data_IF_408655990352
#
_entry.id   IF_408655990352
#
_cell.length_a   1.000
_cell.length_b   1.000
_cell.length_c   1.000
_cell.angle_alpha   90.00
_cell.angle_beta   90.00
_cell.angle_gamma   90.00
#
_symmetry.space_group_name_H-M   'P 1'
#
loop_
_entity.id
_entity.type
_entity.pdbx_description
1 polymer ?
#
# COMPACT_ATOMS: atom_id res chain seq x y z
N UNK A 1 12.19 -26.66 27.12
CA UNK A 1 11.23 -25.59 27.95
C UNK A 1 11.47 -24.45 27.03
N UNK A 2 10.49 -23.89 26.19
CA UNK A 2 10.80 -23.01 25.55
C UNK A 2 11.17 -21.58 26.54
N UNK A 3 12.24 -21.13 25.97
CA UNK A 3 12.48 -19.61 26.36
C UNK A 3 11.88 -18.25 25.76
N UNK A 4 10.94 -18.50 25.60
CA UNK A 4 9.87 -17.58 25.23
C UNK A 4 9.64 -16.41 26.47
N UNK A 5 9.93 -15.09 26.26
CA UNK A 5 9.39 -14.53 26.95
C UNK A 5 8.23 -13.13 26.56
N UNK A 6 7.40 -13.04 27.09
CA UNK A 6 6.01 -12.12 26.54
C UNK A 6 6.16 -10.60 27.46
N UNK A 7 6.00 -9.93 26.43
CA UNK A 7 5.87 -8.22 27.21
C UNK A 7 4.96 -7.59 26.48
N UNK A 8 4.25 -7.02 27.51
CA UNK A 8 2.81 -5.88 26.83
C UNK A 8 3.34 -5.08 27.48
N UNK A 9 3.14 -3.49 26.09
CA UNK A 9 3.84 -2.65 26.36
C UNK A 9 2.72 -1.42 26.40
N UNK A 10 2.10 -0.66 26.69
CA UNK A 10 1.14 0.06 26.91
C UNK A 10 1.30 1.78 26.68
N UNK A 11 1.28 2.68 25.90
CA UNK A 11 1.05 3.90 26.26
C UNK A 11 0.70 4.33 26.94
N UNK A 12 1.20 5.03 28.69
CA UNK A 12 0.31 5.97 29.17
C UNK A 12 -1.02 7.25 28.83
N UNK A 13 -1.73 7.03 29.53
CA UNK A 13 -2.78 7.45 28.81
C UNK A 13 -2.62 9.11 28.25
N UNK A 14 -1.98 9.77 28.89
CA UNK A 14 -1.22 11.10 28.45
C UNK A 14 -0.82 10.89 26.73
N UNK A 15 -0.37 10.17 26.64
CA UNK A 15 0.34 9.35 25.58
C UNK A 15 -0.21 8.68 24.12
N UNK A 16 -1.75 8.34 24.51
CA UNK A 16 -2.40 7.23 24.20
C UNK A 16 -3.23 7.72 23.28
N UNK A 17 -2.64 8.68 21.81
CA UNK A 17 -3.24 8.89 20.72
C UNK A 17 -3.48 8.23 20.00
N UNK A 18 -3.20 6.95 19.63
CA UNK A 18 -4.20 5.89 18.61
C UNK A 18 -5.18 5.58 19.31
N UNK A 19 -5.22 4.92 20.71
CA UNK A 19 -6.26 4.68 21.21
C UNK A 19 -7.09 5.63 21.18
N UNK A 20 -7.19 6.48 21.67
CA UNK A 20 -8.47 7.89 21.54
C UNK A 20 -8.43 8.07 19.98
N UNK A 21 -7.39 8.05 19.28
CA UNK A 21 -8.28 8.30 18.38
C UNK A 21 -9.28 7.24 17.15
N UNK A 22 -8.65 6.47 17.48
CA UNK A 22 -9.23 4.99 17.08
C UNK A 22 -11.05 4.81 18.18
N UNK A 23 -10.85 5.04 19.14
CA UNK A 23 -12.30 4.99 20.22
C UNK A 23 -13.18 6.41 19.50
N UNK A 24 -12.71 7.55 18.93
CA UNK A 24 -13.48 8.23 18.54
C UNK A 24 -13.97 7.92 17.20
N UNK A 25 -13.07 7.13 16.46
CA UNK A 25 -13.65 6.59 15.34
C UNK A 25 -14.34 5.74 14.84
N UNK A 26 -14.24 4.68 15.72
CA UNK A 26 -15.36 3.77 16.59
C UNK A 26 -16.68 4.12 16.69
N UNK A 27 -16.83 4.78 17.51
CA UNK A 27 -18.23 5.58 18.08
C UNK A 27 -18.57 6.58 16.99
N UNK A 28 -18.33 7.42 16.10
CA UNK A 28 -18.56 8.30 15.25
C UNK A 28 -19.11 7.80 14.15
N UNK A 29 -18.12 6.62 13.63
CA UNK A 29 -18.50 5.93 12.39
C UNK A 29 -18.90 4.97 12.22
N UNK A 30 -18.33 3.99 13.25
CA UNK A 30 -18.99 2.70 13.67
C UNK A 30 -20.62 2.45 14.49
N UNK A 31 -20.39 3.72 14.88
CA UNK A 31 -21.74 4.42 16.00
C UNK A 31 -21.95 3.05 17.44
N UNK A 32 -20.37 2.71 17.30
CA UNK A 32 -20.50 1.65 18.56
C UNK A 32 -20.61 3.02 20.10
N UNK A 33 -21.96 3.20 20.53
CA UNK A 33 -22.02 3.78 22.06
C UNK A 33 -21.73 3.19 22.73
N UNK A 34 -21.34 2.17 22.71
CA UNK A 34 -21.43 1.03 24.35
C UNK A 34 -19.95 1.28 24.94
N UNK A 35 -19.34 1.19 23.48
CA UNK A 35 -17.34 1.59 23.91
C UNK A 35 -17.21 2.97 24.62
N UNK A 36 -16.76 2.71 25.84
CA UNK A 36 -16.67 3.51 26.68
C UNK A 36 -14.85 4.16 26.67
N UNK A 37 -14.33 2.83 26.60
CA UNK A 37 -12.81 3.01 26.84
C UNK A 37 -12.41 2.12 25.45
N UNK A 38 -10.97 2.77 25.16
CA UNK A 38 -10.50 1.43 24.68
C UNK A 38 -8.68 1.81 25.22
N UNK A 39 -7.96 0.64 25.15
CA UNK A 39 -6.44 0.96 25.70
C UNK A 39 -5.56 -0.22 24.32
N UNK A 40 -4.60 0.46 23.39
CA UNK A 40 -4.17 -0.40 22.58
C UNK A 40 -2.87 -1.13 22.91
N UNK A 41 -2.49 -1.77 23.23
CA UNK A 41 -0.94 -2.98 24.15
C UNK A 41 -0.13 -3.44 22.86
N UNK A 42 0.81 -3.16 22.93
CA UNK A 42 1.81 -4.11 21.63
C UNK A 42 2.51 -5.24 22.76
N UNK A 43 2.10 -5.76 21.98
CA UNK A 43 2.62 -7.37 22.72
C UNK A 43 3.64 -7.96 21.91
N UNK A 44 4.85 -8.43 22.52
CA UNK A 44 6.24 -8.82 21.84
C UNK A 44 6.30 -10.50 22.85
N UNK A 45 6.56 -11.45 22.08
CA UNK A 45 7.07 -12.66 22.20
C UNK A 45 8.34 -12.50 22.06
N UNK A 46 9.37 -12.63 22.75
CA UNK A 46 10.70 -13.21 22.65
C UNK A 46 11.78 -14.06 22.96
N UNK A 47 12.37 -14.63 21.70
CA UNK A 47 12.85 -16.02 22.53
C UNK A 47 14.83 -15.61 21.93
N UNK A 48 15.44 -16.51 22.90
CA UNK A 48 16.67 -16.45 22.59
C UNK A 48 17.58 -15.48 23.47
N UNK A 49 16.90 -14.96 24.08
CA UNK A 49 17.76 -13.90 25.28
C UNK A 49 17.90 -14.47 26.76
N UNK A 50 18.86 -14.68 27.23
CA UNK A 50 19.05 -14.93 28.77
C UNK A 50 18.29 -13.39 29.86
N UNK A 51 18.25 -13.54 31.08
CA UNK A 51 17.58 -12.57 31.88
C UNK A 51 17.81 -11.31 31.68
N UNK A 52 19.38 -11.32 31.83
CA UNK A 52 19.82 -9.79 31.45
C UNK A 52 19.66 -9.45 30.33
N UNK A 53 19.60 -10.16 29.58
CA UNK A 53 19.48 -9.24 28.10
C UNK A 53 18.02 -8.98 27.76
N UNK A 54 17.39 -9.80 28.07
CA UNK A 54 15.91 -9.14 28.07
C UNK A 54 15.40 -8.09 29.32
N UNK A 55 16.02 -8.19 30.25
CA UNK A 55 15.47 -7.21 31.16
C UNK A 55 16.24 -5.83 30.61
N UNK A 56 17.44 -5.79 29.89
CA UNK A 56 18.36 -4.36 28.54
C UNK A 56 17.55 -4.47 27.78
N UNK A 57 17.09 -5.35 26.99
CA UNK A 57 15.98 -5.06 26.01
C UNK A 57 14.72 -4.64 26.39
N UNK A 58 13.79 -4.92 27.08
CA UNK A 58 13.15 -4.17 28.02
C UNK A 58 13.04 -2.51 28.11
N UNK A 59 14.11 -2.33 28.44
CA UNK A 59 14.24 -1.24 29.23
C UNK A 59 14.93 -0.04 27.74
N UNK A 60 15.55 -0.56 27.31
CA UNK A 60 16.10 0.06 26.27
C UNK A 60 15.96 -0.02 24.52
N UNK A 61 15.36 -0.99 24.40
CA UNK A 61 14.22 -1.29 22.84
C UNK A 61 12.96 -1.35 22.44
N UNK A 62 12.47 -2.24 23.65
CA UNK A 62 10.59 -2.85 23.39
C UNK A 62 10.00 -1.37 24.27
N UNK A 63 10.46 -0.59 24.94
CA UNK A 63 9.81 0.17 25.64
C UNK A 63 10.78 1.37 25.78
N UNK A 64 9.56 2.51 26.32
CA UNK A 64 10.19 4.11 26.84
C UNK A 64 9.31 4.22 27.67
N UNK A 65 10.31 4.21 29.14
CA UNK A 65 9.75 3.66 30.27
C UNK A 65 9.44 5.50 30.80
N UNK A 66 9.15 6.50 30.42
CA UNK A 66 8.91 7.79 30.87
C UNK A 66 7.36 7.65 30.23
N UNK A 67 6.64 7.26 28.88
CA UNK A 67 5.86 6.97 28.04
C UNK A 67 4.89 6.22 28.64
N UNK A 68 5.53 4.93 28.61
CA UNK A 68 4.88 3.49 28.90
C UNK A 68 4.60 2.71 30.08
N UNK A 69 3.93 1.79 30.05
CA UNK A 69 3.79 1.10 31.32
C UNK A 69 3.89 0.24 30.45
N UNK A 70 4.43 -1.45 31.08
CA UNK A 70 4.94 -2.46 30.82
C UNK A 70 4.68 -3.65 31.60
N UNK A 71 4.24 -4.46 31.31
CA UNK A 71 3.97 -5.86 31.97
C UNK A 71 3.97 -7.21 31.38
N UNK A 72 4.98 -7.84 32.44
CA UNK A 72 5.57 -9.35 31.74
C UNK A 72 4.13 -10.21 32.08
N UNK A 73 4.19 -11.21 30.83
CA UNK A 73 3.26 -12.63 30.97
C UNK A 73 2.16 -12.74 30.70
N UNK A 74 1.37 -11.42 31.21
CA UNK A 74 -0.24 -11.66 31.47
C UNK A 74 -0.91 -10.35 31.89
N UNK A 75 -1.51 -9.64 30.45
CA UNK A 75 -2.22 -8.89 30.46
C UNK A 75 -3.20 -8.28 31.51
N UNK A 76 -3.06 -7.49 32.53
CA UNK A 76 -4.50 -7.45 33.27
C UNK A 76 -5.05 -6.78 32.60
N UNK A 77 -6.81 -7.74 32.47
CA UNK A 77 -7.94 -7.35 32.52
C UNK A 77 -9.24 -6.96 33.45
N UNK A 78 -9.58 -5.92 33.06
CA UNK A 78 -10.80 -5.31 34.24
C UNK A 78 -11.74 -6.21 34.31
N UNK A 79 -12.90 -6.37 34.80
CA UNK A 79 -13.94 -6.88 34.68
C UNK A 79 -14.66 -6.35 33.93
N UNK A 80 -15.32 -6.65 32.84
CA UNK A 80 -16.01 -6.56 31.37
C UNK A 80 -15.41 -5.51 30.61
N UNK A 81 -14.07 -5.78 30.52
CA UNK A 81 -12.65 -6.02 29.31
C UNK A 81 -13.28 -6.94 28.96
N UNK A 82 -13.38 -6.69 26.91
CA UNK A 82 -12.92 -7.76 25.89
C UNK A 82 -11.35 -7.47 25.44
N UNK A 83 -10.81 -8.27 25.34
CA UNK A 83 -9.64 -7.88 24.19
C UNK A 83 -9.38 -8.80 23.15
N UNK A 84 -8.76 -8.58 22.37
CA UNK A 84 -8.41 -9.69 21.08
C UNK A 84 -7.37 -8.67 20.47
N UNK A 85 -6.34 -10.07 20.64
CA UNK A 85 -5.03 -9.29 19.58
C UNK A 85 -5.09 -9.53 17.97
N UNK A 86 -4.03 -8.41 17.27
CA UNK A 86 -3.88 -8.68 15.22
C UNK A 86 -2.37 -8.74 16.10
N UNK A 87 -2.04 -9.43 14.76
CA UNK A 87 -0.78 -10.11 13.76
C UNK A 87 -0.74 -10.30 12.36
N UNK A 88 0.30 -9.55 11.91
CA UNK A 88 0.12 -9.79 10.44
C UNK A 88 0.52 -11.70 9.94
N UNK A 89 -0.40 -11.81 8.84
CA UNK A 89 -0.17 -13.01 8.24
C UNK A 89 1.15 -12.90 7.73
N UNK A 90 1.21 -14.75 7.80
CA UNK A 90 2.81 -15.74 7.99
C UNK A 90 3.14 -14.74 6.06
N UNK A 91 4.78 -14.56 6.49
CA UNK A 91 5.28 -13.93 4.67
C UNK A 91 5.10 -12.52 5.11
N UNK A 92 4.12 -11.67 5.47
CA UNK A 92 4.11 -10.21 6.04
C UNK A 92 5.48 -9.63 6.41
N UNK A 93 5.79 -8.62 6.19
CA UNK A 93 7.03 -7.82 6.62
C UNK A 93 6.33 -7.41 7.71
N UNK A 94 7.13 -7.48 9.00
CA UNK A 94 6.43 -6.47 10.45
C UNK A 94 7.92 -5.86 11.05
N UNK A 95 8.08 -4.75 10.47
CA UNK A 95 8.31 -3.37 10.82
C UNK A 95 9.61 -3.73 12.28
N UNK A 96 8.42 -3.84 12.98
CA UNK A 96 8.06 -3.94 15.07
C UNK A 96 9.32 -4.91 14.79
N UNK A 97 8.19 -6.32 14.63
CA UNK A 97 9.46 -7.24 14.75
C UNK A 97 11.07 -7.36 14.73
N UNK A 98 11.20 -7.05 13.36
CA UNK A 98 12.65 -6.77 12.53
C UNK A 98 13.45 -5.20 13.05
N UNK A 99 12.95 -4.64 13.48
CA UNK A 99 13.68 -3.49 13.90
C UNK A 99 14.10 -3.93 15.87
N UNK A 100 12.71 -4.45 16.29
CA UNK A 100 13.29 -4.90 17.52
C UNK A 100 14.56 -5.77 17.52
N UNK A 101 14.67 -6.74 16.91
CA UNK A 101 15.63 -7.88 17.07
C UNK A 101 16.27 -7.76 16.65
N UNK A 102 16.78 -6.08 15.27
CA UNK A 102 18.45 -5.67 15.20
C UNK A 102 18.58 -4.49 16.05
N UNK A 103 17.63 -3.80 17.02
CA UNK A 103 17.72 -3.15 17.96
C UNK A 103 18.56 -4.21 19.14
N UNK A 104 18.10 -4.93 19.62
CA UNK A 104 18.68 -6.17 20.55
C UNK A 104 19.89 -6.91 20.23
N UNK A 105 20.06 -7.15 18.96
CA UNK A 105 21.13 -7.63 18.62
C UNK A 105 22.44 -6.62 18.69
N UNK A 106 21.96 -5.30 17.85
CA UNK A 106 22.85 -4.56 18.69
C UNK A 106 23.71 -3.93 20.21
N UNK A 107 22.55 -3.97 20.69
CA UNK A 107 22.58 -3.49 22.65
C UNK A 107 23.66 -5.27 22.75
N UNK A 108 23.30 -6.02 22.72
CA UNK A 108 23.65 -7.82 23.27
C UNK A 108 25.12 -8.02 22.40
N UNK A 109 25.83 -7.46 20.99
CA UNK A 109 26.05 -7.93 20.13
C UNK A 109 26.11 -9.40 20.28
N UNK A 110 25.28 -10.04 20.28
CA UNK A 110 25.15 -11.45 19.77
C UNK A 110 24.79 -11.72 18.69
N UNK A 111 23.96 -12.73 18.77
CA UNK A 111 23.09 -13.61 17.54
C UNK A 111 22.09 -12.85 17.63
N UNK A 112 21.24 -12.46 16.30
CA UNK A 112 19.74 -11.90 16.33
C UNK A 112 18.62 -12.90 16.78
N UNK A 113 17.85 -12.39 17.98
CA UNK A 113 16.77 -12.67 18.57
C UNK A 113 15.57 -12.96 18.03
N UNK A 114 15.04 -14.12 17.83
CA UNK A 114 13.82 -13.92 17.22
C UNK A 114 12.59 -13.07 18.28
N UNK A 115 11.93 -12.02 17.33
CA UNK A 115 10.93 -11.11 17.99
C UNK A 115 9.71 -11.59 17.59
N UNK A 116 8.55 -12.06 17.75
CA UNK A 116 6.74 -11.70 16.99
C UNK A 116 5.93 -10.72 17.78
N UNK A 117 5.61 -10.26 17.28
CA UNK A 117 4.26 -8.66 17.90
C UNK A 117 2.96 -9.11 17.21
N UNK A 118 2.55 -8.58 18.19
CA UNK A 118 0.76 -7.96 17.98
C UNK A 118 0.64 -7.59 18.77
N UNK A 119 -0.43 -6.28 18.04
CA UNK A 119 -1.07 -4.90 18.75
C UNK A 119 -2.49 -5.98 19.31
N UNK A 120 -2.27 -5.81 20.79
CA UNK A 120 -3.77 -6.24 21.23
C UNK A 120 -4.62 -5.11 21.51
N UNK A 121 -5.85 -5.08 21.45
CA UNK A 121 -7.22 -3.79 21.23
C UNK A 121 -7.55 -4.34 22.69
N UNK A 122 -7.65 -3.75 23.98
CA UNK A 122 -8.59 -3.97 24.94
C UNK A 122 -9.82 -3.18 24.89
N UNK A 123 -11.07 -3.86 24.65
CA UNK A 123 -12.04 -2.88 24.64
C UNK A 123 -12.79 -2.94 26.27
N UNK A 124 -13.64 -1.55 26.46
CA UNK A 124 -14.07 -1.37 27.72
C UNK A 124 -15.76 -0.77 27.38
N UNK A 125 -16.56 -1.38 28.10
CA UNK A 125 -18.14 -0.90 27.75
C UNK A 125 -18.95 -2.41 28.29
N UNK A 126 -20.25 -1.85 28.20
CA UNK A 126 -21.40 -2.99 27.55
C UNK A 126 -21.53 -3.55 26.24
N UNK A 127 -20.32 -4.20 26.18
CA UNK A 127 -20.67 -4.84 24.27
C UNK A 127 -21.06 -5.99 24.32
N UNK A 128 -21.68 -6.11 22.95
CA UNK A 128 -22.47 -7.62 22.42
C UNK A 128 -21.48 -8.12 21.61
N UNK A 129 -21.18 -9.18 21.82
CA UNK A 129 -20.23 -10.10 20.61
C UNK A 129 -20.77 -9.85 19.90
N UNK A 130 -21.61 -9.17 18.94
CA UNK A 130 -21.60 -9.11 17.72
C UNK A 130 -21.06 -7.67 17.33
N UNK A 131 -20.94 -6.71 18.42
CA UNK A 131 -20.27 -5.46 18.65
C UNK A 131 -18.88 -5.62 18.52
N UNK A 132 -17.92 -6.82 18.99
CA UNK A 132 -17.33 -6.83 19.10
C UNK A 132 -16.37 -7.48 18.03
N UNK A 133 -17.55 -8.62 17.31
CA UNK A 133 -16.92 -8.36 16.07
C UNK A 133 -16.81 -7.75 14.75
N UNK A 134 -17.80 -6.27 15.21
CA UNK A 134 -18.20 -5.33 14.77
C UNK A 134 -16.66 -4.35 14.40
N UNK A 135 -16.14 -4.48 15.69
CA UNK A 135 -14.98 -3.86 15.72
C UNK A 135 -13.92 -4.69 15.13
N UNK A 136 -13.66 -5.84 15.27
CA UNK A 136 -11.93 -6.59 14.66
C UNK A 136 -12.68 -6.73 13.29
N UNK A 137 -13.86 -6.65 12.67
CA UNK A 137 -13.63 -6.48 11.11
C UNK A 137 -13.31 -5.17 10.76
N UNK A 138 -13.14 -3.91 11.66
CA UNK A 138 -13.04 -2.98 11.01
C UNK A 138 -11.57 -2.62 11.41
N UNK A 139 -11.11 -3.66 12.43
CA UNK A 139 -9.28 -3.62 13.11
C UNK A 139 -8.24 -4.82 11.84
N UNK A 140 -9.27 -5.39 11.94
CA UNK A 140 -8.05 -6.51 10.95
C UNK A 140 -8.47 -6.20 9.82
N UNK A 141 -7.60 -6.12 8.57
CA UNK A 141 -6.87 -5.83 7.42
C UNK A 141 -7.12 -7.41 7.03
N UNK A 142 -7.81 -8.08 6.49
CA UNK A 142 -7.59 -9.70 5.95
C UNK A 142 -7.03 -9.93 5.05
N UNK A 143 -6.10 -8.53 4.41
CA UNK A 143 -4.82 -8.96 3.07
C UNK A 143 -3.96 -9.03 3.67
N UNK A 144 -3.84 -8.70 4.88
CA UNK A 144 -2.28 -8.55 5.69
C UNK A 144 -2.04 -8.81 7.06
N UNK A 145 -3.11 -9.00 7.88
CA UNK A 145 -3.36 -9.40 9.25
C UNK A 145 -4.66 -10.76 9.29
N UNK A 146 -4.06 -11.19 10.72
CA UNK A 146 -5.40 -11.70 11.49
C UNK A 146 -5.43 -11.53 12.79
N UNK A 147 -6.36 -12.04 13.44
CA UNK A 147 -6.52 -12.40 14.79
C UNK A 147 -5.62 -12.94 15.58
N UNK A 148 -5.02 -13.02 16.12
CA UNK A 148 -3.73 -13.56 16.95
C UNK A 148 -4.18 -14.61 18.17
N UNK A 149 -3.52 -15.20 18.13
CA UNK A 149 -3.61 -16.11 19.36
C UNK A 149 -3.27 -15.76 20.78
N UNK A 150 -4.13 -15.92 21.71
CA UNK A 150 -4.11 -15.12 22.91
C UNK A 150 -2.86 -16.11 23.36
N UNK A 151 -2.58 -17.30 23.60
CA UNK A 151 -1.86 -18.09 24.31
C UNK A 151 -0.53 -17.46 23.76
N UNK A 152 0.65 -17.97 24.97
CA UNK A 152 1.85 -17.62 24.75
C UNK A 152 2.35 -19.13 23.56
N UNK A 153 3.15 -18.63 22.78
CA UNK A 153 3.60 -19.93 21.82
C UNK A 153 4.88 -20.75 22.40
N UNK A 154 4.71 -21.57 21.64
CA UNK A 154 5.93 -23.00 22.80
C UNK A 154 7.13 -22.93 21.76
N UNK A 155 7.34 -22.05 20.79
CA UNK A 155 7.66 -21.43 19.58
C UNK A 155 7.83 -20.27 18.72
N UNK A 156 8.62 -19.98 18.48
CA UNK A 156 8.70 -18.51 17.39
C UNK A 156 9.54 -19.48 16.07
N UNK A 157 9.89 -20.39 16.24
CA UNK A 157 10.33 -21.05 15.15
C UNK A 157 8.88 -21.06 13.98
N UNK A 158 8.85 -20.59 12.86
CA UNK A 158 7.90 -21.25 12.10
C UNK A 158 8.08 -22.58 11.19
N UNK A 159 7.76 -23.55 11.56
CA UNK A 159 8.35 -24.63 10.01
C UNK A 159 6.96 -24.20 9.00
N UNK A 160 7.25 -24.00 8.03
CA UNK A 160 6.83 -23.65 6.30
C UNK A 160 6.89 -24.96 6.14
N UNK A 161 5.55 -25.36 5.63
CA UNK A 161 5.26 -26.79 4.86
C UNK A 161 5.92 -26.46 3.30
N UNK A 162 6.73 -27.11 2.81
CA UNK A 162 7.00 -26.80 1.35
C UNK A 162 6.31 -26.40 0.58
N UNK A 163 6.04 -25.19 -0.35
CA UNK A 163 5.17 -24.59 -0.98
C UNK A 163 4.69 -25.76 -2.21
N UNK A 164 3.56 -25.97 -2.50
CA UNK A 164 3.30 -26.73 -3.72
C UNK A 164 4.11 -26.42 -5.09
N UNK A 165 4.35 -27.08 -5.73
CA UNK A 165 5.00 -26.82 -6.89
C UNK A 165 3.97 -26.06 -8.04
N UNK A 166 4.38 -25.26 -8.97
CA UNK A 166 3.37 -24.43 -9.64
C UNK A 166 3.04 -24.98 -10.92
N UNK A 167 0.92 -24.88 -10.45
CA UNK A 167 0.25 -25.72 -11.71
C UNK A 167 0.44 -25.20 -12.57
N UNK A 168 0.62 -25.88 -13.62
CA UNK A 168 0.34 -25.84 -15.27
C UNK A 168 -1.49 -25.54 -15.52
N UNK A 169 -1.86 -24.20 -16.28
CA UNK A 169 -3.17 -24.54 -16.68
C UNK A 169 -3.08 -25.40 -17.90
N UNK A 170 -4.03 -26.59 -17.02
CA UNK A 170 -3.77 -28.27 -18.04
C UNK A 170 -4.75 -27.70 -19.27
N UNK A 171 -4.61 -28.19 -20.37
CA UNK A 171 -5.71 -27.95 -21.67
C UNK A 171 -5.62 -26.61 -22.38
N UNK A 172 -4.44 -25.59 -21.51
CA UNK A 172 -4.41 -24.55 -22.34
C UNK A 172 -4.22 -24.28 -23.50
N UNK A 173 -3.81 -25.08 -24.29
CA UNK A 173 -3.47 -25.58 -25.94
C UNK A 173 -4.93 -25.46 -26.61
N UNK A 174 -5.56 -26.33 -26.36
CA UNK A 174 -6.74 -26.56 -26.90
C UNK A 174 -8.16 -26.45 -26.54
N UNK A 175 -8.05 -25.29 -25.65
CA UNK A 175 -9.30 -24.82 -24.94
C UNK A 175 -9.94 -23.62 -26.03
N UNK A 176 -11.38 -24.25 -25.98
CA UNK A 176 -12.38 -23.39 -26.81
C UNK A 176 -12.14 -22.11 -26.53
N UNK A 177 -12.70 -20.69 -26.92
CA UNK A 177 -13.40 -19.69 -26.96
C UNK A 177 -14.09 -19.55 -25.71
N UNK A 178 -15.24 -20.22 -25.58
CA UNK A 178 -15.71 -20.29 -24.04
C UNK A 178 -15.03 -20.70 -23.17
N UNK A 179 -14.17 -21.99 -23.12
CA UNK A 179 -13.45 -22.19 -22.04
C UNK A 179 -12.29 -21.39 -21.70
N UNK A 180 -12.12 -20.51 -22.29
CA UNK A 180 -10.79 -19.37 -22.23
C UNK A 180 -11.33 -18.18 -21.53
N UNK A 181 -12.60 -17.99 -21.97
CA UNK A 181 -13.10 -16.92 -21.41
C UNK A 181 -13.89 -17.11 -19.88
N UNK A 182 -14.40 -18.65 -19.42
CA UNK A 182 -14.23 -19.41 -18.22
C UNK A 182 -13.15 -18.97 -17.26
N UNK A 183 -12.18 -19.79 -18.26
CA UNK A 183 -10.90 -19.54 -17.60
C UNK A 183 -10.61 -17.72 -16.71
N UNK A 184 -10.66 -17.06 -17.93
CA UNK A 184 -10.47 -15.64 -17.59
C UNK A 184 -10.87 -15.02 -16.74
N UNK A 185 -12.51 -15.46 -16.21
CA UNK A 185 -13.14 -14.94 -15.18
C UNK A 185 -12.46 -15.82 -14.02
N UNK A 186 -12.42 -17.02 -14.04
CA UNK A 186 -12.56 -17.51 -12.65
C UNK A 186 -11.27 -17.27 -12.43
N UNK A 187 -10.43 -16.67 -13.16
CA UNK A 187 -8.98 -16.20 -12.71
C UNK A 187 -8.73 -14.75 -12.33
N UNK A 188 -10.17 -14.17 -12.75
CA UNK A 188 -10.03 -13.00 -12.74
C UNK A 188 -9.29 -11.89 -13.09
N UNK A 189 -9.12 -11.97 -14.63
CA UNK A 189 -7.73 -11.63 -15.48
C UNK A 189 -7.88 -10.13 -16.09
N UNK A 190 -7.10 -9.05 -16.07
CA UNK A 190 -6.81 -8.32 -16.20
C UNK A 190 -7.19 -8.07 -18.30
N UNK A 191 -6.67 -9.14 -18.53
CA UNK A 191 -6.57 -9.16 -19.84
C UNK A 191 -7.83 -9.30 -21.03
N UNK A 192 -7.80 -8.92 -22.10
CA UNK A 192 -8.87 -9.27 -22.73
C UNK A 192 -8.98 -10.88 -22.95
N UNK A 193 -10.16 -11.33 -23.89
CA UNK A 193 -10.20 -13.41 -24.21
C UNK A 193 -9.21 -13.10 -25.40
N UNK A 194 -9.38 -11.94 -26.33
CA UNK A 194 -8.51 -11.92 -27.58
C UNK A 194 -6.63 -11.88 -27.02
N UNK A 195 -6.72 -11.15 -26.09
CA UNK A 195 -5.40 -11.35 -25.62
C UNK A 195 -4.77 -12.33 -24.86
N UNK A 196 -5.85 -13.35 -24.15
CA UNK A 196 -5.45 -14.10 -23.86
C UNK A 196 -5.63 -15.34 -24.78
N UNK A 197 -6.14 -15.31 -25.83
CA UNK A 197 -6.17 -16.63 -27.29
C UNK A 197 -5.04 -16.12 -27.59
N UNK A 198 -4.18 -14.70 -28.14
CA UNK A 198 -3.24 -14.49 -28.30
C UNK A 198 -1.79 -15.09 -27.96
N UNK A 199 -1.81 -15.36 -26.04
CA UNK A 199 -0.71 -16.01 -25.54
C UNK A 199 -1.03 -17.46 -25.67
N UNK A 200 -2.60 -17.85 -25.71
CA UNK A 200 -2.53 -19.43 -26.58
C UNK A 200 -2.09 -19.62 -27.34
N UNK A 201 -1.97 -18.98 -28.66
CA UNK A 201 -1.38 -19.38 -30.04
C UNK A 201 0.12 -19.19 -29.54
N UNK A 202 0.84 -18.13 -28.51
CA UNK A 202 2.17 -18.31 -28.35
C UNK A 202 2.46 -19.35 -27.89
N UNK A 203 1.84 -20.22 -26.87
CA UNK A 203 2.44 -20.89 -25.82
C UNK A 203 2.47 -22.56 -27.56
N UNK A 204 0.84 -22.39 -28.24
CA UNK A 204 0.97 -23.46 -28.89
C UNK A 204 2.46 -23.38 -29.74
N UNK A 205 3.56 -22.63 -30.38
CA UNK A 205 4.44 -22.31 -30.86
C UNK A 205 5.37 -22.85 -30.10
N UNK A 206 5.54 -22.70 -28.35
CA UNK A 206 5.86 -23.17 -27.67
C UNK A 206 5.97 -24.53 -27.44
N UNK A 207 5.12 -25.41 -27.81
CA UNK A 207 4.70 -26.51 -27.57
C UNK A 207 5.03 -26.72 -26.15
N UNK A 208 4.06 -25.89 -25.11
CA UNK A 208 4.04 -26.78 -23.83
C UNK A 208 3.27 -25.38 -23.34
N UNK A 209 2.38 -26.33 -22.42
CA UNK A 209 1.36 -25.36 -21.39
C UNK A 209 2.11 -24.29 -20.33
N UNK A 210 1.31 -23.21 -20.21
CA UNK A 210 1.72 -21.93 -19.51
C UNK A 210 1.47 -22.53 -17.81
N UNK A 211 2.52 -22.45 -17.14
CA UNK A 211 1.93 -22.60 -15.85
C UNK A 211 0.98 -21.19 -15.18
N UNK A 212 0.00 -21.64 -13.79
CA UNK A 212 -0.64 -20.14 -13.22
C UNK A 212 0.29 -18.63 -13.18
N UNK A 213 1.43 -19.34 -12.80
CA UNK A 213 2.78 -18.06 -12.63
C UNK A 213 2.69 -17.29 -13.90
N UNK A 214 2.92 -17.68 -15.19
CA UNK A 214 3.12 -17.57 -16.11
C UNK A 214 1.58 -16.60 -16.73
N UNK A 215 0.93 -16.94 -16.78
CA UNK A 215 -0.45 -16.45 -16.67
C UNK A 215 -0.67 -14.96 -16.30
N UNK A 216 -0.56 -15.19 -15.08
CA UNK A 216 -0.77 -14.11 -13.83
C UNK A 216 0.72 -12.72 -14.11
N UNK A 217 1.87 -13.14 -14.39
CA UNK A 217 2.64 -12.17 -15.13
C UNK A 217 2.45 -11.67 -16.28
N UNK A 218 2.04 -12.67 -17.54
CA UNK A 218 1.18 -11.82 -18.66
C UNK A 218 0.42 -10.82 -18.23
N UNK A 219 -1.00 -11.48 -17.64
CA UNK A 219 -2.14 -10.41 -17.22
C UNK A 219 -1.59 -9.08 -16.87
N UNK A 220 -0.69 -9.18 -15.74
CA UNK A 220 0.06 -8.02 -14.94
C UNK A 220 0.65 -7.02 -16.45
N UNK A 221 0.95 -6.94 -17.16
CA UNK A 221 1.56 -6.77 -18.49
C UNK A 221 0.26 -5.61 -19.38
N UNK A 222 -0.73 -6.65 -19.43
CA UNK A 222 -2.20 -6.42 -19.99
C UNK A 222 -3.04 -5.48 -19.18
N UNK A 223 -2.71 -5.35 -17.65
CA UNK A 223 -3.36 -4.79 -16.50
C UNK A 223 -3.01 -3.13 -17.21
N UNK A 224 -3.91 -2.64 -17.41
CA UNK A 224 -3.91 -1.13 -17.48
C UNK A 224 -3.84 -0.08 -16.02
N UNK A 225 -1.88 -0.60 -15.63
CA UNK A 225 -1.54 0.04 -14.31
C UNK A 225 -1.80 1.76 -14.72
N UNK A 226 -1.60 2.54 -13.88
CA UNK A 226 -2.42 3.90 -13.73
C UNK A 226 -3.32 4.04 -14.72
N UNK A 227 -3.99 3.47 -15.29
CA UNK A 227 -5.15 3.82 -16.54
C UNK A 227 -4.23 4.62 -17.70
N UNK A 228 -3.10 3.96 -17.62
CA UNK A 228 -2.42 4.59 -19.25
C UNK A 228 -2.92 4.24 -20.23
N UNK A 229 -3.65 2.89 -20.80
CA UNK A 229 -4.50 2.61 -21.71
C UNK A 229 -5.76 3.57 -22.08
N UNK A 230 -6.33 3.66 -20.56
CA UNK A 230 -7.83 4.12 -20.40
C UNK A 230 -7.88 5.73 -20.92
N UNK A 231 -6.62 6.30 -20.45
CA UNK A 231 -6.05 7.74 -20.86
C UNK A 231 -5.82 7.91 -22.12
N UNK A 232 -5.11 7.15 -22.58
CA UNK A 232 -4.71 6.95 -24.02
C UNK A 232 -5.91 6.65 -25.41
N UNK A 233 -7.16 6.35 -24.96
CA UNK A 233 -8.12 5.77 -25.47
C UNK A 233 -8.82 6.91 -26.21
N UNK A 234 -8.78 6.80 -27.74
CA UNK A 234 -9.64 8.26 -28.76
C UNK A 234 -11.36 7.68 -28.66
N UNK A 235 -11.70 8.83 -28.54
CA UNK A 235 -12.76 9.78 -27.92
C UNK A 235 -13.07 10.09 -30.11
N UNK A 236 -14.06 8.96 -31.00
CA UNK A 236 -14.01 8.95 -32.34
C UNK A 236 -15.41 10.31 -32.55
N UNK A 237 -15.97 9.88 -31.30
CA UNK A 237 -17.21 10.48 -31.33
C UNK A 237 -18.45 11.04 -29.92
N UNK A 238 -18.64 12.35 -29.83
CA UNK A 238 -19.44 12.91 -28.57
C UNK A 238 -20.75 13.15 -28.81
N UNK A 239 -21.39 13.05 -27.69
CA UNK A 239 -23.02 12.88 -27.88
C UNK A 239 -23.36 13.56 -26.53
N UNK A 240 -23.13 14.91 -26.06
CA UNK A 240 -24.13 16.03 -25.06
C UNK A 240 -25.54 15.66 -24.75
N UNK A 241 -26.17 14.57 -23.83
CA UNK A 241 -27.63 14.96 -23.96
C UNK A 241 -28.09 15.45 -23.58
N UNK A 242 -28.88 17.25 -23.83
CA UNK A 242 -28.91 17.95 -23.12
C UNK A 242 -29.78 17.47 -21.67
N UNK A 243 -29.51 18.44 -21.34
CA UNK A 243 -30.10 18.49 -19.73
C UNK A 243 -30.35 19.52 -18.55
N UNK A 244 -30.63 19.57 -17.62
CA UNK A 244 -30.20 20.64 -16.43
C UNK A 244 -28.97 21.02 -16.20
N UNK A 245 -28.03 20.30 -16.03
CA UNK A 245 -26.92 20.51 -15.66
C UNK A 245 -26.06 20.69 -16.78
N UNK A 246 -26.44 20.38 -18.09
CA UNK A 246 -25.36 19.92 -19.33
C UNK A 246 -24.61 21.07 -20.08
N UNK A 247 -25.72 22.33 -19.82
CA UNK A 247 -24.65 23.53 -20.65
C UNK A 247 -23.29 23.98 -20.17
N UNK A 248 -22.89 23.48 -18.82
CA UNK A 248 -21.38 23.81 -18.62
C UNK A 248 -20.79 22.67 -19.38
N UNK A 249 -20.96 21.88 -19.23
CA UNK A 249 -20.19 20.20 -20.29
C UNK A 249 -20.09 20.64 -21.64
N UNK A 250 -20.99 21.19 -22.44
CA UNK A 250 -21.13 21.30 -23.49
C UNK A 250 -19.84 22.93 -23.79
N UNK A 251 -20.22 24.08 -22.60
CA UNK A 251 -18.96 25.55 -22.81
C UNK A 251 -17.67 24.46 -22.45
N UNK A 252 -17.69 23.75 -21.71
CA UNK A 252 -16.29 22.70 -21.57
C UNK A 252 -15.59 22.40 -22.55
N UNK A 253 -16.68 21.69 -23.50
CA UNK A 253 -16.21 20.88 -24.56
C UNK A 253 -15.96 21.94 -25.23
N UNK A 254 -16.87 22.56 -25.79
CA UNK A 254 -16.46 23.63 -26.76
C UNK A 254 -14.94 24.64 -26.46
N UNK A 255 -14.91 24.84 -25.50
CA UNK A 255 -13.11 25.60 -24.64
C UNK A 255 -12.17 24.65 -25.04
N UNK A 256 -12.54 23.49 -25.01
CA UNK A 256 -11.70 22.61 -24.82
C UNK A 256 -11.32 22.24 -26.82
N UNK A 257 -12.14 22.02 -27.20
CA UNK A 257 -11.57 22.34 -28.88
C UNK A 257 -11.22 23.85 -30.11
N UNK A 258 -11.60 24.25 -29.06
CA UNK A 258 -10.88 25.90 -29.38
C UNK A 258 -9.41 26.01 -28.66
N UNK A 259 -9.28 25.48 -27.86
CA UNK A 259 -7.83 24.96 -27.02
C UNK A 259 -7.07 24.15 -28.06
N UNK A 260 -7.67 23.39 -28.75
CA UNK A 260 -6.86 22.40 -29.61
C UNK A 260 -6.24 23.13 -30.72
N UNK A 261 -7.85 23.48 -31.37
CA UNK A 261 -7.41 24.32 -32.80
C UNK A 261 -6.06 25.41 -32.38
N UNK A 262 -6.14 26.16 -31.56
CA UNK A 262 -5.77 26.82 -31.16
C UNK A 262 -3.60 26.55 -30.22
N UNK A 263 -3.81 25.28 -30.31
CA UNK A 263 -2.33 24.96 -29.67
C UNK A 263 -1.71 23.65 -30.88
N UNK A 264 -2.82 23.19 -31.58
CA UNK A 264 -1.90 22.01 -32.60
C UNK A 264 -2.32 22.71 -33.82
N UNK A 265 -3.06 24.00 -34.05
CA UNK A 265 -3.36 24.54 -35.45
C UNK A 265 -3.51 23.29 -36.12
N UNK A 266 -3.06 23.01 -37.65
CA UNK A 266 -3.75 22.18 -38.30
C UNK A 266 -2.99 21.08 -38.53
N UNK A 267 -2.76 20.86 -37.31
CA UNK A 267 -2.44 19.56 -37.16
C UNK A 267 -3.49 18.39 -36.65
N UNK A 268 -4.69 17.92 -37.71
CA UNK A 268 -5.76 17.57 -37.54
C UNK A 268 -5.72 15.72 -37.45
N UNK A 269 -4.70 15.47 -37.45
CA UNK A 269 -4.21 13.82 -37.40
C UNK A 269 -4.42 13.24 -35.32
N UNK A 270 -4.18 14.44 -34.35
CA UNK A 270 -3.99 13.99 -33.27
C UNK A 270 -5.30 13.44 -32.67
N UNK A 271 -5.14 12.36 -32.40
CA UNK A 271 -6.61 11.58 -31.54
C UNK A 271 -7.08 12.63 -30.46
N UNK A 272 -8.33 12.24 -30.16
CA UNK A 272 -9.49 13.46 -28.96
C UNK A 272 -8.65 12.09 -27.99
N UNK A 273 -8.13 12.20 -26.63
CA UNK A 273 -8.02 11.35 -25.86
C UNK A 273 -8.16 11.83 -24.36
N UNK A 274 -8.03 11.08 -23.59
CA UNK A 274 -8.67 11.48 -22.25
C UNK A 274 -7.19 12.18 -21.85
N UNK A 275 -6.31 11.92 -21.97
CA UNK A 275 -5.11 12.77 -22.16
C UNK A 275 -4.97 13.88 -22.44
N UNK A 276 -5.35 14.36 -23.62
CA UNK A 276 -5.78 14.81 -24.26
C UNK A 276 -6.38 16.09 -23.48
N UNK A 277 -7.55 16.01 -23.24
CA UNK A 277 -8.76 16.94 -22.11
C UNK A 277 -7.65 16.95 -20.94
N UNK A 278 -7.07 16.02 -20.06
CA UNK A 278 -6.16 16.64 -18.75
C UNK A 278 -4.96 17.41 -19.54
N UNK A 279 -4.46 17.37 -20.46
CA UNK A 279 -2.84 18.27 -20.61
C UNK A 279 -3.24 19.72 -21.39
N UNK A 280 -3.95 19.64 -22.00
CA UNK A 280 -4.66 20.69 -23.35
C UNK A 280 -4.80 22.11 -22.43
N UNK A 281 -5.08 21.93 -21.25
CA UNK A 281 -4.57 23.62 -20.52
C UNK A 281 -3.14 24.12 -20.09
N UNK A 282 -2.69 23.04 -19.79
CA UNK A 282 -1.14 23.26 -19.51
C UNK A 282 -0.66 23.71 -20.90
N UNK A 283 -0.68 23.03 -22.03
CA UNK A 283 -0.25 23.35 -23.57
C UNK A 283 -0.27 24.54 -24.00
N UNK A 284 -1.74 24.99 -23.50
CA UNK A 284 -2.42 26.21 -23.94
C UNK A 284 -1.18 27.73 -23.07
N UNK A 285 -1.33 27.27 -21.72
CA UNK A 285 -0.14 28.18 -20.69
C UNK A 285 1.18 28.42 -21.17
N UNK A 286 1.42 27.29 -21.84
CA UNK A 286 2.97 27.09 -22.28
C UNK A 286 3.38 28.07 -23.49
N UNK A 287 1.87 27.75 -24.45
CA UNK A 287 2.01 28.22 -26.13
C UNK A 287 1.69 29.82 -25.77
N UNK A 288 1.26 30.46 -24.41
CA UNK A 288 1.12 31.73 -24.13
C UNK A 288 2.61 32.52 -23.59
N UNK A 289 3.46 31.41 -22.81
CA UNK A 289 4.70 32.20 -22.22
C UNK A 289 3.97 32.27 -20.63
N UNK A 290 3.30 31.58 -20.53
CA UNK A 290 3.31 31.50 -18.88
C UNK A 290 3.52 30.82 -18.10
N UNK A 291 4.31 30.14 -18.39
CA UNK A 291 4.49 28.90 -18.04
C UNK A 291 6.69 28.78 -18.27
N UNK A 292 6.86 29.84 -17.97
CA UNK A 292 8.27 30.39 -18.09
C UNK A 292 9.23 29.74 -17.50
N UNK A 293 9.25 29.36 -16.34
CA UNK A 293 9.69 28.92 -14.71
C UNK A 293 9.65 27.37 -14.88
N UNK A 294 8.83 26.69 -16.33
CA UNK A 294 8.81 25.08 -16.32
C UNK A 294 9.89 25.41 -16.70
N UNK A 295 10.67 23.99 -16.13
CA UNK A 295 12.04 23.25 -16.53
C UNK A 295 11.70 22.35 -17.77
N UNK A 296 12.21 22.02 -18.81
CA UNK A 296 12.27 21.34 -20.03
C UNK A 296 13.29 20.21 -19.78
N UNK A 297 12.88 19.33 -18.81
CA UNK A 297 13.72 17.92 -18.59
C UNK A 297 13.42 16.88 -19.79
N UNK A 298 14.04 16.05 -19.98
CA UNK A 298 13.73 14.79 -20.65
C UNK A 298 12.86 14.01 -19.59
N UNK A 299 12.97 14.39 -18.48
CA UNK A 299 12.36 13.10 -17.41
C UNK A 299 11.00 13.59 -17.06
N UNK A 300 10.00 12.82 -17.73
CA UNK A 300 7.99 12.71 -18.06
C UNK A 300 7.32 12.56 -16.55
N UNK A 301 8.33 11.80 -15.89
CA UNK A 301 7.78 11.63 -14.30
C UNK A 301 7.55 12.67 -12.93
N UNK A 302 8.05 13.99 -13.88
CA UNK A 302 7.35 15.00 -12.63
C UNK A 302 7.51 16.29 -13.28
N UNK A 303 6.76 17.11 -12.69
CA UNK A 303 6.92 18.89 -13.25
C UNK A 303 7.73 19.47 -12.02
N UNK A 304 8.52 20.30 -12.78
CA UNK A 304 9.83 20.66 -11.95
C UNK A 304 9.70 22.50 -12.54
N UNK A 305 9.88 23.43 -11.60
CA UNK A 305 10.04 24.97 -11.68
C UNK A 305 11.32 25.19 -11.15
N UNK A 306 12.12 25.85 -11.88
CA UNK A 306 12.99 26.59 -11.61
C UNK A 306 12.49 27.51 -10.49
N UNK A 307 13.18 27.75 -9.26
CA UNK A 307 13.04 28.70 -8.90
C UNK A 307 14.32 29.42 -8.20
N UNK A 308 14.72 31.14 -7.63
CA UNK A 308 16.06 31.30 -7.91
C UNK A 308 16.11 31.51 -5.96
N UNK A 309 17.28 31.13 -5.50
CA UNK A 309 17.38 30.94 -4.20
C UNK A 309 18.62 31.61 -3.43
N UNK A 310 18.27 32.77 -2.52
CA UNK A 310 19.58 32.92 -1.89
C UNK A 310 19.94 32.30 -1.22
N UNK A 311 21.31 31.90 -1.07
CA UNK A 311 22.19 31.20 0.14
C UNK A 311 23.33 32.27 -0.32
N UNK A 312 23.99 32.62 0.98
CA UNK A 312 25.05 33.73 1.53
C UNK A 312 25.56 34.61 0.69
N UNK A 313 24.23 35.14 -0.05
CA UNK A 313 23.99 36.53 -0.63
C UNK A 313 24.64 36.35 -1.82
N UNK A 314 24.32 35.03 -2.78
CA UNK A 314 24.58 34.80 -3.79
C UNK A 314 23.27 33.79 -4.36
N UNK A 315 22.33 34.25 -5.69
CA UNK A 315 21.22 33.57 -6.33
C UNK A 315 21.85 32.46 -7.11
N UNK A 316 21.12 31.48 -6.40
CA UNK A 316 21.57 30.32 -7.33
C UNK A 316 20.01 29.83 -7.65
N UNK A 317 19.76 29.05 -8.87
CA UNK A 317 18.61 28.46 -9.74
C UNK A 317 18.83 26.97 -8.82
N UNK A 318 17.99 26.53 -8.10
CA UNK A 318 16.93 25.42 -7.62
C UNK A 318 16.19 24.91 -8.36
N UNK A 319 15.90 23.62 -8.86
CA UNK A 319 14.68 22.64 -9.04
C UNK A 319 13.79 22.32 -8.10
N UNK A 320 13.10 22.92 -8.08
CA UNK A 320 11.24 22.49 -6.81
C UNK A 320 10.55 21.08 -8.00
N UNK A 321 10.92 20.05 -7.50
CA UNK A 321 10.40 19.22 -7.90
C UNK A 321 8.39 18.82 -7.65
N UNK A 322 7.94 18.61 -8.04
CA UNK A 322 6.29 18.06 -8.01
C UNK A 322 6.03 16.61 -8.58
N UNK A 323 5.54 15.34 -7.86
CA UNK A 323 5.40 14.58 -8.23
C UNK A 323 3.87 14.44 -7.56
N UNK A 324 2.88 13.55 -8.34
CA UNK A 324 1.60 13.17 -8.10
C UNK A 324 1.18 12.00 -7.89
N UNK A 325 2.33 11.26 -8.52
CA UNK A 325 2.35 9.62 -8.32
C UNK A 325 2.94 8.83 -7.27
N UNK A 326 1.90 8.56 -6.31
CA UNK A 326 2.65 7.76 -5.23
C UNK A 326 2.74 6.21 -5.40
N UNK A 327 3.97 5.92 -6.05
CA UNK A 327 4.17 4.39 -5.81
C UNK A 327 4.37 4.04 -4.37
N UNK A 328 4.39 2.98 -3.97
CA UNK A 328 4.82 2.16 -2.96
C UNK A 328 6.44 2.42 -2.59
N UNK A 329 6.71 3.04 -1.95
CA UNK A 329 7.66 2.93 -1.13
C UNK A 329 8.36 2.25 -0.23
N UNK A 330 8.76 1.02 -0.78
CA UNK A 330 9.99 0.20 -0.27
C UNK A 330 10.76 0.72 0.35
N UNK A 331 11.21 1.96 0.46
CA UNK A 331 12.68 2.38 0.07
C UNK A 331 12.76 2.12 1.46
N UNK A 332 12.26 2.22 2.71
CA UNK A 332 12.65 2.57 3.71
C UNK A 332 12.69 0.98 4.52
N UNK A 333 12.35 0.17 3.99
CA UNK A 333 12.60 -1.58 3.84
C UNK A 333 13.54 -2.14 3.02
N UNK A 334 13.63 -1.44 1.61
CA UNK A 334 14.43 -1.94 0.79
C UNK A 334 15.08 -1.27 0.19
N UNK A 335 15.93 0.09 0.49
CA UNK A 335 16.76 0.69 -0.30
C UNK A 335 16.61 1.29 -1.81
N UNK A 336 16.91 -0.21 -2.40
CA UNK A 336 17.22 -0.31 -3.53
C UNK A 336 16.06 -0.84 -4.78
N UNK A 337 14.97 -1.37 -3.75
CA UNK A 337 13.52 -1.66 -4.43
C UNK A 337 12.62 -0.58 -4.92
N UNK A 338 12.75 0.83 -4.36
CA UNK A 338 12.17 1.92 -5.05
C UNK A 338 12.14 2.45 -6.20
N UNK A 339 11.31 1.59 -7.29
CA UNK A 339 11.55 2.56 -8.95
C UNK A 339 11.60 3.95 -8.90
N UNK A 340 11.04 4.88 -8.21
CA UNK A 340 10.90 6.22 -8.33
C UNK A 340 12.23 6.79 -7.37
N UNK A 341 12.96 5.93 -7.12
CA UNK A 341 14.40 6.58 -6.71
C UNK A 341 15.09 6.44 -7.86
N UNK A 342 15.24 5.61 -8.74
CA UNK A 342 16.30 5.53 -9.86
C UNK A 342 15.56 6.00 -11.35
N UNK A 343 14.33 6.34 -11.28
CA UNK A 343 13.41 6.99 -12.30
C UNK A 343 13.23 8.31 -12.17
N UNK A 344 13.67 8.83 -10.51
CA UNK A 344 13.15 10.23 -10.62
C UNK A 344 14.26 11.00 -10.05
N UNK A 345 15.46 10.43 -9.63
CA UNK A 345 16.73 10.70 -9.03
C UNK A 345 17.57 12.18 -10.16
N UNK A 346 16.95 13.17 -9.50
CA UNK A 346 17.63 14.52 -9.98
C UNK A 346 18.78 14.42 -9.71
N UNK A 347 19.46 13.82 -8.86
CA UNK A 347 20.51 14.08 -8.18
C UNK A 347 21.90 13.20 -8.95
N UNK A 348 21.48 12.25 -9.85
CA UNK A 348 22.27 12.10 -10.85
C UNK A 348 22.66 12.91 -12.07
N UNK A 349 22.43 14.09 -12.21
CA UNK A 349 22.27 15.03 -13.34
C UNK A 349 22.99 16.06 -12.89
#
# INVERSE_FOLDING_TARGET
MSNIRRLFVEKKDAFAVEAHGLLADLRNNLGMSNLTGMRIVNRYDVMGLSDEEFAMAKQLVLSEPPVDNVVEEELPLAAGEAAFAVELLPGQYDQREDFAEQCIQLITQKERPMVAAAKVYVLEGELTAEEVEKIKAYCINPIEAREAEQAKPETLISTCEEPEKVKSVTGFLTMSKEEAEALRQSMGLAMSLDDLLWCQKYFNEEHREPTITEIRVLDTYWSDHCRHTTFMTQIEDVDIVPGTFTQPVQEAYDKYMAARDEVYGEDTERPVTLMDIAVIGMKKLRKEGKLADLDQSEEINACSIVVPIEIDGKTEEWLVMFKNETHNHPTEIEPFGGCLLYTSDAADD
#
